data_IF_827724804685
#
_entry.id   IF_827724804685
#
_cell.length_a   1.000
_cell.length_b   1.000
_cell.length_c   1.000
_cell.angle_alpha   90.00
_cell.angle_beta   90.00
_cell.angle_gamma   90.00
#
_symmetry.space_group_name_H-M   'P 1'
#
loop_
_entity.id
_entity.type
_entity.pdbx_description
1 polymer ?
#
# COMPACT_ATOMS: atom_id res chain seq x y z
N UNK A 1 -0.24 -3.45 -0.37
CA UNK A 1 -0.15 -1.63 -1.32
C UNK A 1 -0.41 -0.91 -0.29
N UNK A 2 -0.01 0.42 -0.89
CA UNK A 2 -0.05 1.40 0.12
C UNK A 2 -1.62 2.09 0.58
N UNK A 3 -1.66 1.84 2.00
CA UNK A 3 -2.65 2.40 2.34
C UNK A 3 -2.10 3.88 2.20
N UNK A 4 -3.36 4.93 1.79
CA UNK A 4 -2.84 5.77 1.22
C UNK A 4 -2.08 6.97 2.59
N UNK A 5 -1.17 7.84 1.91
CA UNK A 5 -0.62 8.39 2.90
C UNK A 5 -0.81 9.87 2.82
N UNK A 6 -1.69 10.58 4.27
CA UNK A 6 -1.97 12.13 3.86
C UNK A 6 -1.29 12.93 4.62
N UNK A 7 -1.05 14.24 4.10
CA UNK A 7 -0.04 14.94 5.25
C UNK A 7 -1.55 15.85 5.72
N UNK A 8 -2.40 16.11 5.12
CA UNK A 8 -3.83 16.37 5.89
C UNK A 8 -4.74 15.89 6.98
N UNK A 9 -5.09 16.27 7.91
CA UNK A 9 -6.00 15.58 9.27
C UNK A 9 -6.28 14.23 8.60
N UNK A 10 -6.99 12.92 8.43
CA UNK A 10 -8.13 12.14 7.66
C UNK A 10 -9.50 12.20 8.28
N UNK A 11 -10.26 12.31 7.44
CA UNK A 11 -11.91 12.33 7.34
C UNK A 11 -12.42 10.91 7.16
N UNK A 12 -11.95 9.79 8.35
CA UNK A 12 -12.23 8.53 7.93
C UNK A 12 -13.62 8.19 7.95
N UNK A 13 -14.72 9.16 8.15
CA UNK A 13 -16.04 8.40 8.22
C UNK A 13 -16.50 8.81 6.93
N UNK A 14 -17.05 8.50 6.15
CA UNK A 14 -17.81 9.04 5.05
C UNK A 14 -18.92 9.92 5.14
N UNK A 15 -19.08 11.08 4.85
CA UNK A 15 -20.07 11.45 5.11
C UNK A 15 -19.88 12.85 5.77
N UNK A 16 -18.62 12.79 7.03
CA UNK A 16 -18.46 13.36 7.66
C UNK A 16 -17.32 14.83 7.58
N UNK A 17 -17.81 15.66 7.81
CA UNK A 17 -16.43 17.00 8.22
C UNK A 17 -16.17 16.94 9.14
N UNK A 18 -16.03 16.57 10.18
CA UNK A 18 -15.87 16.56 11.99
C UNK A 18 -14.59 15.01 11.74
N UNK A 19 -13.24 16.37 12.20
CA UNK A 19 -12.42 14.75 12.13
C UNK A 19 -12.51 14.17 13.89
N UNK A 20 -13.15 15.11 14.61
CA UNK A 20 -13.29 14.62 16.22
C UNK A 20 -14.09 13.66 16.21
N UNK A 21 -14.86 13.27 15.13
CA UNK A 21 -16.17 11.74 14.87
C UNK A 21 -15.37 10.88 15.65
N UNK A 22 -16.30 10.52 16.32
CA UNK A 22 -16.07 8.62 17.46
C UNK A 22 -16.02 7.75 15.56
N UNK A 23 -16.85 7.77 14.74
CA UNK A 23 -16.53 7.32 13.55
C UNK A 23 -15.52 6.90 12.86
N UNK A 24 -14.98 7.84 12.86
CA UNK A 24 -13.20 8.27 12.32
C UNK A 24 -12.16 6.63 12.73
N UNK A 25 -12.61 6.84 14.10
CA UNK A 25 -11.85 5.58 14.37
C UNK A 25 -12.05 4.31 14.53
N UNK A 26 -13.57 3.99 14.20
CA UNK A 26 -14.03 2.67 13.75
C UNK A 26 -13.65 2.09 12.50
N UNK A 27 -13.71 2.94 11.34
CA UNK A 27 -13.13 3.34 10.33
C UNK A 27 -11.59 3.52 9.86
N UNK A 28 -11.01 4.05 10.90
CA UNK A 28 -9.43 3.42 10.44
C UNK A 28 -8.83 1.98 10.90
N UNK A 29 -10.03 1.36 12.41
CA UNK A 29 -9.86 0.52 12.90
C UNK A 29 -10.19 -0.64 11.81
N UNK A 30 -11.19 -0.65 11.33
CA UNK A 30 -11.91 -1.60 10.10
C UNK A 30 -10.64 -2.02 8.93
N UNK A 31 -10.54 -0.52 8.68
CA UNK A 31 -9.12 -0.37 7.23
C UNK A 31 -8.06 -1.06 7.50
N UNK A 32 -7.51 -0.68 8.90
CA UNK A 32 -6.27 -1.22 9.32
C UNK A 32 -6.19 -2.93 9.43
N UNK A 33 -7.61 -3.58 10.05
CA UNK A 33 -7.67 -5.24 10.13
C UNK A 33 -7.77 -5.78 8.71
N UNK A 34 -8.78 -5.12 8.08
CA UNK A 34 -8.89 -5.59 6.79
C UNK A 34 -7.58 -5.60 5.92
N UNK A 35 -7.13 -4.19 5.89
CA UNK A 35 -5.47 -4.43 5.13
C UNK A 35 -4.51 -5.69 5.39
N UNK A 36 -4.67 -5.75 6.66
CA UNK A 36 -3.62 -7.06 7.46
C UNK A 36 -4.15 -8.52 6.94
N UNK A 37 -5.14 -8.45 7.25
CA UNK A 37 -6.34 -10.10 6.69
C UNK A 37 -6.31 -9.67 5.60
N UNK A 38 -6.26 -8.91 4.62
CA UNK A 38 -5.89 -9.22 2.98
C UNK A 38 -4.61 -9.98 2.60
N UNK A 39 -3.80 -9.20 3.39
CA UNK A 39 -2.36 -9.55 3.13
C UNK A 39 -2.23 -10.88 3.35
N UNK A 40 -2.28 -11.35 4.70
CA UNK A 40 -2.81 -12.53 5.39
C UNK A 40 -3.62 -13.92 4.13
N UNK A 41 -4.82 -13.27 3.82
CA UNK A 41 -5.25 -14.27 2.29
C UNK A 41 -4.50 -14.23 1.02
N UNK A 42 -3.53 -13.14 1.00
CA UNK A 42 -2.55 -13.44 -0.65
C UNK A 42 -0.92 -14.24 0.28
N UNK A 43 -0.73 -14.17 1.34
CA UNK A 43 0.25 -14.90 1.90
C UNK A 43 0.18 -15.73 1.61
N UNK A 44 -1.09 -16.37 2.51
CA UNK A 44 -1.46 -17.69 2.45
C UNK A 44 -2.55 -18.66 1.04
N UNK A 45 -2.80 -17.84 0.17
CA UNK A 45 -2.75 -17.67 -1.29
C UNK A 45 -2.04 -18.57 -1.90
N UNK A 46 -1.08 -17.43 -1.88
CA UNK A 46 0.41 -17.76 -2.98
C UNK A 46 1.03 -19.17 -2.59
N UNK A 47 0.66 -19.43 -1.66
CA UNK A 47 1.61 -20.97 -0.69
C UNK A 47 0.85 -22.20 -2.00
N UNK A 48 -0.01 -21.63 -2.14
CA UNK A 48 -1.41 -22.91 -3.26
C UNK A 48 -0.66 -22.76 -4.62
N UNK A 49 -0.26 -21.83 -4.81
CA UNK A 49 0.55 -21.84 -6.57
C UNK A 49 1.62 -22.60 -6.83
N UNK A 50 1.97 -23.14 -5.54
CA UNK A 50 3.30 -23.86 -5.64
C UNK A 50 2.84 -24.83 -6.50
N UNK A 51 3.73 -25.79 -7.53
CA UNK A 51 3.29 -27.24 -8.14
C UNK A 51 3.09 -28.72 -7.08
N UNK A 52 3.39 -28.49 -6.29
CA UNK A 52 3.38 -29.56 -5.52
C UNK A 52 1.85 -29.80 -4.56
N UNK A 53 1.43 -28.37 -4.12
CA UNK A 53 0.21 -28.16 -3.76
C UNK A 53 -1.00 -28.11 -5.00
N UNK A 54 -0.75 -28.17 -6.17
CA UNK A 54 -1.77 -27.87 -7.38
C UNK A 54 -3.12 -28.78 -7.18
N UNK A 55 -3.12 -29.54 -6.38
CA UNK A 55 -4.28 -29.64 -5.98
C UNK A 55 -5.34 -29.23 -5.24
N UNK A 56 -4.68 -28.08 -4.48
CA UNK A 56 -5.28 -27.27 -3.96
C UNK A 56 -5.45 -25.47 -4.44
N UNK A 57 -5.29 -25.71 -5.70
CA UNK A 57 -5.05 -24.41 -6.30
C UNK A 57 -6.60 -23.80 -6.54
N UNK A 58 -7.24 -23.84 -6.03
CA UNK A 58 -8.97 -23.78 -6.14
C UNK A 58 -9.13 -22.79 -4.65
N UNK A 59 -8.33 -23.15 -3.86
CA UNK A 59 -8.27 -22.77 -2.38
C UNK A 59 -7.30 -21.22 -2.46
N UNK A 60 -5.94 -21.45 -3.21
CA UNK A 60 -5.46 -20.20 -3.32
C UNK A 60 -5.69 -19.12 -4.36
N UNK A 61 -6.84 -19.89 -5.53
CA UNK A 61 -7.68 -18.60 -6.52
C UNK A 61 -8.45 -18.06 -5.28
N UNK A 62 -9.43 -18.32 -4.65
CA UNK A 62 -10.15 -18.11 -3.33
C UNK A 62 -9.35 -17.02 -2.78
N UNK A 63 -8.51 -17.27 -1.84
CA UNK A 63 -7.91 -16.53 -0.87
C UNK A 63 -7.82 -15.21 -1.71
N UNK A 64 -6.87 -15.58 -3.06
CA UNK A 64 -6.51 -14.11 -4.03
C UNK A 64 -7.54 -13.14 -4.23
N UNK A 65 -8.77 -13.49 -4.48
CA UNK A 65 -10.36 -13.21 -4.33
C UNK A 65 -10.60 -12.74 -3.39
N UNK A 66 -10.48 -12.90 -2.31
CA UNK A 66 -11.02 -12.62 -0.95
C UNK A 66 -9.97 -11.50 -0.25
N UNK A 67 -8.67 -11.54 -0.39
CA UNK A 67 -7.51 -10.58 -0.54
C UNK A 67 -8.14 -9.28 -0.96
N UNK A 68 -8.54 -9.68 -2.38
CA UNK A 68 -8.65 -8.72 -3.29
C UNK A 68 -9.60 -7.76 -2.89
N UNK A 69 -10.72 -8.06 -2.62
CA UNK A 69 -11.59 -7.53 -1.96
C UNK A 69 -11.51 -6.14 -0.78
N UNK A 70 -10.82 -7.15 -0.23
CA UNK A 70 -11.05 -6.86 1.26
C UNK A 70 -9.91 -5.14 1.23
N UNK A 71 -9.00 -5.09 -0.06
CA UNK A 71 -7.90 -4.52 -0.30
C UNK A 71 -8.82 -3.47 -0.95
N UNK A 72 -9.44 -3.72 -2.06
CA UNK A 72 -10.52 -2.84 -2.66
C UNK A 72 -11.51 -1.92 -1.56
N UNK A 73 -11.80 -2.56 -0.47
CA UNK A 73 -12.40 -1.93 0.53
C UNK A 73 -11.36 -0.62 1.23
N UNK A 74 -10.20 -0.87 1.58
CA UNK A 74 -9.63 -0.08 2.70
C UNK A 74 -9.02 1.05 1.07
N UNK A 75 -9.18 0.81 -0.23
CA UNK A 75 -8.91 2.02 -1.26
C UNK A 75 -9.76 2.64 -1.76
N UNK A 76 -10.74 2.25 -1.90
CA UNK A 76 -12.24 2.61 -1.88
C UNK A 76 -12.20 3.79 -0.91
N UNK A 77 -12.31 3.16 -0.05
CA UNK A 77 -12.88 4.18 1.46
C UNK A 77 -11.60 5.35 1.31
N UNK A 78 -10.77 5.05 1.28
CA UNK A 78 -9.36 5.91 1.06
C UNK A 78 -9.22 7.34 -0.24
N UNK A 79 -10.11 6.76 -1.19
CA UNK A 79 -10.32 7.40 -2.11
C UNK A 79 -11.68 8.16 -1.94
N UNK A 80 -12.65 7.80 -1.25
CA UNK A 80 -13.70 8.39 -0.75
C UNK A 80 -13.76 9.65 0.08
N UNK A 81 -12.76 9.29 1.02
CA UNK A 81 -12.81 10.41 1.69
C UNK A 81 -11.22 11.41 1.15
N UNK A 82 -10.56 11.21 0.09
CA UNK A 82 -9.66 11.94 -0.43
C UNK A 82 -10.48 13.09 -1.71
N UNK A 83 -11.66 12.47 -1.89
CA UNK A 83 -12.84 12.86 -2.74
C UNK A 83 -13.48 13.80 -1.91
N UNK A 84 -14.22 13.25 -0.72
CA UNK A 84 -14.77 14.47 0.27
C UNK A 84 -14.07 15.68 0.75
N UNK A 85 -12.66 14.95 1.36
CA UNK A 85 -11.88 15.80 1.90
C UNK A 85 -11.74 17.59 0.75
N UNK A 86 -11.40 17.13 -0.52
CA UNK A 86 -10.83 17.92 -1.31
C UNK A 86 -12.31 18.64 -2.07
N UNK A 87 -13.29 18.20 -1.79
CA UNK A 87 -14.97 18.94 -2.31
C UNK A 87 -14.74 20.07 -1.36
N UNK A 88 -14.91 19.33 0.06
CA UNK A 88 -14.71 20.25 1.14
C UNK A 88 -13.68 21.59 1.50
N UNK A 89 -12.62 21.26 1.10
CA UNK A 89 -11.84 22.26 0.68
C UNK A 89 -10.89 22.42 0.08
N UNK A 90 -11.38 22.61 -1.50
CA UNK A 90 -10.55 23.49 -2.32
C UNK A 90 -9.46 24.30 -2.38
N UNK A 91 -8.49 23.74 -3.33
CA UNK A 91 -7.29 24.51 -3.15
C UNK A 91 -6.18 25.06 -4.09
N UNK A 92 -6.74 24.03 -5.27
CA UNK A 92 -6.25 24.31 -6.24
C UNK A 92 -4.93 24.00 -6.43
N UNK A 93 -4.36 23.21 -5.87
CA UNK A 93 -2.65 22.89 -5.96
C UNK A 93 -2.58 22.10 -6.25
N UNK A 94 -0.82 22.01 -6.42
CA UNK A 94 -0.42 20.36 -7.29
C UNK A 94 -0.52 19.58 -6.09
N UNK A 95 -0.35 19.55 -5.02
CA UNK A 95 -0.61 18.34 -3.69
C UNK A 95 -2.14 17.95 -3.69
N UNK A 96 -3.41 18.57 -3.70
CA UNK A 96 -4.58 18.14 -4.08
C UNK A 96 -4.31 17.14 -5.88
N UNK A 97 -3.88 17.25 -6.34
CA UNK A 97 -3.99 16.80 -7.68
C UNK A 97 -3.31 15.44 -7.22
N UNK A 98 -2.04 15.25 -6.77
CA UNK A 98 -0.66 14.12 -6.42
C UNK A 98 -1.60 13.71 -5.46
N UNK A 99 -2.66 13.58 -4.49
CA UNK A 99 -2.94 13.19 -3.86
C UNK A 99 -4.43 11.68 -4.28
N UNK A 100 -5.31 12.70 -4.92
CA UNK A 100 -6.07 12.17 -6.21
C UNK A 100 -5.78 11.11 -7.45
N UNK A 101 -4.69 11.37 -7.81
CA UNK A 101 -3.64 10.68 -8.33
C UNK A 101 -3.57 9.32 -7.56
N UNK A 102 -2.55 9.50 -6.28
CA UNK A 102 -2.22 8.27 -5.39
C UNK A 102 -3.58 7.57 -5.40
N UNK A 103 -4.69 8.18 -5.25
CA UNK A 103 -5.60 7.10 -4.01
C UNK A 103 -6.76 6.40 -5.60
N UNK A 104 -6.65 7.12 -6.92
CA UNK A 104 -7.53 6.77 -8.17
C UNK A 104 -6.09 5.30 -8.38
N UNK A 105 -4.88 5.53 -8.42
CA UNK A 105 -4.09 4.55 -9.19
C UNK A 105 -4.46 2.71 -8.41
N UNK A 106 -4.38 3.24 -6.76
CA UNK A 106 -4.37 2.66 -5.76
C UNK A 106 -6.16 1.95 -6.40
N UNK A 107 -7.01 2.40 -6.12
CA UNK A 107 -8.19 1.84 -6.57
C UNK A 107 -8.11 1.31 -7.81
N UNK A 108 -7.87 1.94 -8.75
CA UNK A 108 -7.57 0.82 -10.39
C UNK A 108 -6.84 -0.32 -10.06
N UNK A 109 -5.88 -0.46 -9.08
CA UNK A 109 -4.64 -1.37 -9.10
C UNK A 109 -5.54 -2.30 -8.12
N UNK A 110 -6.30 -1.98 -7.62
CA UNK A 110 -7.36 -3.16 -7.05
C UNK A 110 -8.52 -3.91 -7.37
N UNK A 111 -9.27 -2.71 -8.31
CA UNK A 111 -10.09 -3.45 -9.12
C UNK A 111 -9.37 -4.72 -10.20
N UNK A 112 -8.12 -4.09 -10.64
CA UNK A 112 -7.52 -5.32 -11.87
C UNK A 112 -6.95 -6.54 -11.17
N UNK A 113 -7.07 -5.92 -9.70
CA UNK A 113 -6.46 -7.48 -9.41
C UNK A 113 -7.79 -8.32 -8.51
N UNK A 114 -8.85 -7.56 -8.47
CA UNK A 114 -10.28 -8.11 -7.95
C UNK A 114 -10.50 -9.09 -9.44
N UNK A 115 -10.68 -7.99 -10.63
CA UNK A 115 -10.99 -8.67 -11.91
C UNK A 115 -9.77 -9.97 -12.03
N UNK A 116 -8.32 -9.59 -12.11
CA UNK A 116 -7.72 -10.81 -12.20
C UNK A 116 -7.82 -11.98 -11.30
N UNK A 117 -8.14 -11.90 -10.34
CA UNK A 117 -8.78 -12.93 -9.03
C UNK A 117 -9.60 -14.11 -10.07
N UNK A 118 -10.67 -12.77 -9.86
CA UNK A 118 -11.63 -13.53 -10.87
C UNK A 118 -11.65 -14.46 -12.10
N UNK A 119 -10.66 -13.86 -13.02
CA UNK A 119 -10.12 -14.69 -14.63
C UNK A 119 -9.28 -15.80 -14.17
N UNK A 120 -8.22 -16.04 -12.51
CA UNK A 120 -7.75 -17.17 -12.09
C UNK A 120 -9.15 -18.76 -11.36
N UNK A 121 -9.91 -18.08 -11.40
CA UNK A 121 -11.14 -18.83 -10.57
C UNK A 121 -11.39 -20.22 -11.45
N UNK A 122 -11.56 -21.25 -10.92
CA UNK A 122 -11.85 -22.79 -11.69
C UNK A 122 -12.99 -22.28 -12.42
N UNK A 123 -13.97 -21.59 -12.49
CA UNK A 123 -15.52 -21.72 -13.00
C UNK A 123 -14.62 -20.73 -14.63
N UNK A 124 -14.19 -20.10 -14.56
CA UNK A 124 -13.64 -19.05 -15.76
C UNK A 124 -12.55 -19.21 -16.61
N UNK A 125 -11.05 -19.92 -15.71
CA UNK A 125 -10.04 -20.20 -16.47
C UNK A 125 -9.67 -19.35 -17.03
N UNK A 126 -9.38 -17.82 -17.69
CA UNK A 126 -9.65 -17.17 -18.43
C UNK A 126 -7.71 -16.59 -17.96
N UNK A 127 -6.76 -17.61 -17.70
CA UNK A 127 -5.55 -17.34 -17.39
C UNK A 127 -4.95 -16.10 -17.84
N UNK A 128 -4.88 -16.29 -19.10
CA UNK A 128 -4.15 -15.13 -19.87
C UNK A 128 -4.78 -13.49 -19.37
N UNK A 129 -6.32 -13.49 -19.17
CA UNK A 129 -6.93 -12.23 -19.21
C UNK A 129 -6.69 -11.34 -17.76
N UNK A 130 -6.37 -12.61 -16.90
CA UNK A 130 -6.12 -12.68 -15.11
C UNK A 130 -4.74 -11.96 -15.31
N UNK A 131 -3.54 -12.81 -15.76
CA UNK A 131 -2.65 -12.22 -15.87
C UNK A 131 -2.01 -11.08 -16.23
N UNK A 132 -2.99 -10.29 -17.34
CA UNK A 132 -3.28 -8.97 -18.01
C UNK A 132 -3.12 -7.88 -16.52
N UNK A 133 -4.29 -8.41 -16.32
CA UNK A 133 -4.99 -7.83 -14.93
C UNK A 133 -3.94 -7.31 -13.92
N UNK A 134 -3.34 -8.50 -13.45
CA UNK A 134 -2.22 -8.73 -12.08
C UNK A 134 -1.17 -7.69 -12.52
N UNK A 135 -0.63 -7.86 -14.15
CA UNK A 135 0.21 -6.60 -14.48
C UNK A 135 -0.05 -5.21 -14.40
N UNK A 136 -1.12 -5.06 -15.16
CA UNK A 136 -1.63 -3.65 -15.17
C UNK A 136 -1.96 -2.86 -13.78
N UNK A 137 -2.48 -3.68 -12.71
CA UNK A 137 -2.82 -3.34 -11.35
C UNK A 137 -1.48 -3.33 -10.56
N UNK A 138 -0.44 -3.93 -11.22
CA UNK A 138 0.63 -4.33 -10.48
C UNK A 138 1.38 -2.82 -10.74
N UNK A 139 1.56 -2.50 -12.22
CA UNK A 139 1.87 -1.15 -12.59
C UNK A 139 1.28 0.21 -11.71
N UNK A 140 -0.12 0.11 -11.77
CA UNK A 140 -0.83 0.99 -11.28
C UNK A 140 -0.31 1.52 -9.48
N UNK A 141 -0.14 0.20 -9.16
CA UNK A 141 0.72 0.28 -7.62
C UNK A 141 1.96 0.96 -7.80
N UNK A 142 2.81 0.36 -8.41
CA UNK A 142 3.98 1.34 -8.61
C UNK A 142 3.83 3.00 -9.05
N UNK A 143 2.71 3.50 -9.49
CA UNK A 143 2.93 4.68 -10.39
C UNK A 143 1.89 4.81 -8.68
N UNK A 144 1.27 5.06 -8.22
CA UNK A 144 0.55 5.22 -6.93
C UNK A 144 1.78 5.65 -5.70
N UNK A 145 2.22 4.28 -5.81
CA UNK A 145 3.42 4.56 -4.44
C UNK A 145 4.14 5.61 -4.91
N UNK A 146 5.00 5.53 -5.92
CA UNK A 146 5.96 6.79 -6.35
C UNK A 146 5.52 8.28 -6.26
N UNK A 147 3.91 8.78 -6.81
CA UNK A 147 3.10 9.38 -6.87
C UNK A 147 2.99 10.20 -5.45
N UNK A 148 3.10 8.59 -4.40
CA UNK A 148 2.87 8.72 -2.96
C UNK A 148 3.80 9.49 -2.18
N UNK A 149 5.21 9.24 -2.51
CA UNK A 149 6.33 9.36 -2.33
C UNK A 149 6.52 10.91 -2.31
N UNK A 150 6.24 11.42 -2.94
CA UNK A 150 5.92 13.02 -3.65
C UNK A 150 5.30 13.89 -2.69
N UNK A 151 4.37 13.32 -1.43
CA UNK A 151 3.40 13.82 -0.78
C UNK A 151 3.86 14.21 0.33
N UNK A 152 5.43 13.56 0.59
CA UNK A 152 6.13 13.14 1.90
C UNK A 152 6.82 14.75 2.25
N UNK A 153 6.61 15.67 1.88
CA UNK A 153 7.51 17.11 2.08
C UNK A 153 7.95 17.24 3.41
N UNK A 154 7.47 16.93 4.20
CA UNK A 154 7.59 17.57 5.60
C UNK A 154 7.38 15.48 6.54
N UNK A 155 7.64 15.77 8.29
CA UNK A 155 7.45 14.52 8.63
C UNK A 155 7.25 15.14 10.31
N UNK A 156 6.92 14.37 11.48
CA UNK A 156 7.02 14.78 12.57
C UNK A 156 8.14 14.42 13.52
N UNK A 157 8.61 13.39 12.76
CA UNK A 157 9.83 12.73 12.96
C UNK A 157 10.76 12.01 12.30
N UNK A 158 11.93 12.14 12.59
CA UNK A 158 12.81 10.58 11.65
C UNK A 158 12.19 9.27 11.70
N UNK A 159 11.74 8.71 12.98
CA UNK A 159 11.27 7.57 12.61
C UNK A 159 9.77 7.45 11.77
N UNK A 160 9.18 8.21 11.67
CA UNK A 160 8.23 8.41 11.41
C UNK A 160 8.02 8.71 9.66
N UNK A 161 9.26 9.49 9.77
CA UNK A 161 9.41 9.15 7.84
C UNK A 161 9.91 8.01 7.44
N UNK A 162 11.21 7.34 8.43
CA UNK A 162 11.36 6.34 7.89
C UNK A 162 11.03 4.80 7.94
N UNK A 163 9.58 4.99 8.83
CA UNK A 163 8.89 4.31 8.68
C UNK A 163 7.95 4.60 7.15
N UNK A 164 7.42 5.45 7.23
CA UNK A 164 6.94 5.45 5.67
C UNK A 164 8.04 5.25 4.30
N UNK A 165 9.25 5.51 4.11
CA UNK A 165 9.93 4.96 3.17
C UNK A 165 9.89 3.60 3.36
N UNK A 166 10.45 3.26 4.30
CA UNK A 166 10.22 1.36 4.56
C UNK A 166 8.97 0.92 3.83
N UNK A 167 7.59 1.17 4.38
CA UNK A 167 6.56 0.91 3.79
C UNK A 167 6.13 1.03 2.29
N UNK A 168 6.81 2.00 1.92
CA UNK A 168 6.48 2.45 0.36
C UNK A 168 7.56 1.67 -0.61
N UNK A 169 8.70 1.20 0.01
CA UNK A 169 10.03 0.45 -0.51
C UNK A 169 8.90 -0.90 -0.64
N UNK A 170 9.14 -1.70 0.67
CA UNK A 170 8.05 -2.87 0.61
C UNK A 170 7.29 -3.18 -0.42
N UNK A 171 6.09 -1.88 -0.74
CA UNK A 171 5.21 -2.03 -1.49
C UNK A 171 5.62 -1.95 -2.88
N UNK A 172 6.56 -1.28 -2.98
CA UNK A 172 7.11 -1.02 -4.60
C UNK A 172 7.71 -2.27 -4.92
N UNK A 173 8.77 -2.80 -4.44
CA UNK A 173 9.50 -4.47 -4.60
C UNK A 173 8.25 -5.34 -4.55
N UNK A 174 7.32 -5.51 -3.78
CA UNK A 174 6.08 -6.00 -3.80
C UNK A 174 5.34 -6.05 -4.64
N UNK A 175 5.25 -5.37 -5.15
CA UNK A 175 4.52 -4.77 -6.96
C UNK A 175 5.11 -5.55 -8.26
N UNK A 176 6.73 -5.17 -8.22
CA UNK A 176 7.70 -5.18 -9.13
C UNK A 176 7.65 -7.14 -9.40
N UNK A 177 7.58 -7.86 -7.91
CA UNK A 177 7.58 -9.13 -8.09
C UNK A 177 6.49 -9.87 -8.50
N UNK A 178 5.28 -9.09 -8.34
CA UNK A 178 3.71 -9.27 -8.71
C UNK A 178 3.31 -8.85 -9.97
N UNK A 179 4.20 -8.37 -10.95
CA UNK A 179 4.38 -8.40 -12.28
C UNK A 179 5.22 -8.95 -13.03
N UNK A 180 6.32 -9.18 -12.47
CA UNK A 180 6.95 -10.65 -12.85
C UNK A 180 6.57 -12.08 -12.95
N UNK A 181 6.17 -11.97 -11.36
CA UNK A 181 5.67 -13.33 -11.60
C UNK A 181 4.35 -13.62 -12.43
N UNK A 182 3.51 -12.60 -12.97
CA UNK A 182 2.63 -12.71 -13.94
C UNK A 182 2.36 -12.74 -15.21
N UNK A 183 3.77 -12.24 -16.09
CA UNK A 183 4.51 -12.61 -17.16
C UNK A 183 4.39 -14.11 -17.07
N UNK A 184 5.01 -15.05 -16.58
CA UNK A 184 4.91 -16.19 -17.24
C UNK A 184 3.24 -16.79 -18.05
N UNK A 185 2.85 -16.84 -17.06
CA UNK A 185 1.27 -17.13 -17.52
C UNK A 185 0.75 -16.74 -18.67
N UNK A 186 1.15 -16.01 -19.74
CA UNK A 186 1.45 -15.59 -21.07
C UNK A 186 2.29 -16.11 -21.87
N UNK A 187 2.93 -17.32 -21.23
CA UNK A 187 3.64 -17.93 -22.46
C UNK A 187 3.19 -19.65 -22.31
N UNK A 188 3.79 -20.44 -23.34
CA UNK A 188 3.10 -21.40 -23.64
C UNK A 188 4.40 -22.02 -23.48
N UNK A 189 4.36 -22.96 -22.32
CA UNK A 189 6.19 -23.77 -22.15
C UNK A 189 5.61 -25.13 -22.19
N UNK A 190 6.79 -25.68 -22.72
CA UNK A 190 6.74 -27.69 -22.42
C UNK A 190 7.16 -27.72 -21.60
N UNK A 191 6.61 -29.08 -20.71
CA UNK A 191 7.81 -29.42 -19.53
C UNK A 191 8.67 -29.84 -20.01
N UNK A 192 9.78 -30.36 -18.79
CA UNK A 192 10.08 -29.60 -17.75
C UNK A 192 10.08 -27.98 -17.42
N UNK A 193 10.49 -26.82 -18.47
CA UNK A 193 10.61 -26.00 -18.27
C UNK A 193 9.24 -25.23 -17.22
N UNK A 194 8.21 -25.08 -17.93
CA UNK A 194 6.83 -25.01 -17.28
C UNK A 194 6.49 -25.01 -15.70
N UNK A 195 7.19 -26.61 -15.63
CA UNK A 195 7.38 -26.76 -13.49
C UNK A 195 7.96 -25.79 -13.07
N UNK A 196 9.08 -25.02 -13.52
CA UNK A 196 10.54 -24.34 -12.96
C UNK A 196 9.58 -23.01 -12.88
N UNK A 197 9.64 -23.15 -13.99
CA UNK A 197 8.95 -21.20 -14.23
C UNK A 197 7.86 -20.93 -13.13
N UNK A 198 6.66 -21.93 -13.27
CA UNK A 198 5.54 -21.95 -12.13
C UNK A 198 6.02 -21.80 -11.08
N UNK A 199 7.16 -23.00 -10.45
CA UNK A 199 7.54 -22.62 -8.86
C UNK A 199 9.03 -21.08 -8.89
N UNK A 200 9.35 -20.58 -9.83
CA UNK A 200 9.90 -19.73 -9.48
C UNK A 200 8.41 -18.22 -9.13
N UNK A 201 7.56 -18.09 -10.65
CA UNK A 201 6.20 -17.42 -10.36
C UNK A 201 5.70 -17.33 -8.93
N UNK A 202 5.37 -18.31 -8.20
CA UNK A 202 5.01 -18.79 -6.83
C UNK A 202 5.88 -18.20 -5.59
N UNK A 203 7.08 -18.75 -6.07
CA UNK A 203 8.08 -18.26 -4.80
C UNK A 203 7.84 -16.02 -4.81
N UNK A 204 8.22 -15.58 -6.18
CA UNK A 204 7.99 -14.41 -6.18
C UNK A 204 6.83 -13.50 -5.51
N UNK A 205 5.42 -14.22 -6.11
CA UNK A 205 4.15 -14.10 -5.44
C UNK A 205 4.27 -14.15 -3.88
N UNK A 206 4.62 -15.44 -3.70
CA UNK A 206 4.43 -15.40 -2.00
C UNK A 206 5.63 -14.43 -1.36
N UNK A 207 6.69 -13.83 -1.92
CA UNK A 207 7.96 -12.96 -1.55
C UNK A 207 6.75 -10.98 -1.38
N UNK A 208 6.39 -11.42 -2.61
CA UNK A 208 5.65 -9.85 -2.82
C UNK A 208 4.52 -10.00 -1.67
N UNK A 209 3.38 -10.74 -1.73
CA UNK A 209 2.42 -11.29 -0.44
C UNK A 209 3.03 -10.60 1.23
N UNK A 210 4.32 -11.27 1.47
CA UNK A 210 4.80 -11.08 2.60
C UNK A 210 5.52 -9.61 2.83
N UNK A 211 6.02 -9.08 1.44
CA UNK A 211 6.43 -7.59 1.41
C UNK A 211 5.12 -6.98 1.74
N UNK A 212 3.89 -6.89 1.29
CA UNK A 212 3.07 -5.97 0.90
C UNK A 212 2.06 -6.54 2.52
N UNK A 213 1.99 -7.70 3.43
CA UNK A 213 1.94 -8.01 5.03
C UNK A 213 2.25 -7.01 5.39
N UNK A 214 3.59 -7.33 5.45
CA UNK A 214 5.08 -6.84 6.33
C UNK A 214 4.71 -5.11 6.74
N UNK A 215 4.57 -4.90 5.15
CA UNK A 215 4.45 -3.49 4.90
C UNK A 215 3.30 -2.75 5.56
N UNK A 216 2.50 -3.48 5.78
CA UNK A 216 0.82 -3.06 6.25
C UNK A 216 1.09 -3.38 7.69
N UNK A 217 1.72 -3.83 8.43
CA UNK A 217 1.84 -3.77 9.91
C UNK A 217 2.97 -2.74 10.15
N UNK A 218 3.84 -2.37 9.15
CA UNK A 218 4.30 -1.25 9.55
C UNK A 218 3.98 0.14 9.61
N UNK A 219 2.95 -0.13 8.32
CA UNK A 219 1.82 1.29 8.25
C UNK A 219 1.09 1.85 9.32
N UNK A 220 0.30 0.25 10.62
CA UNK A 220 0.18 0.57 11.52
C UNK A 220 0.80 0.97 12.49
N UNK A 221 1.66 0.41 12.46
CA UNK A 221 2.81 1.02 13.58
C UNK A 221 3.13 2.91 13.63
N UNK A 222 3.54 2.93 12.19
CA UNK A 222 3.83 4.51 11.87
C UNK A 222 2.49 5.13 12.49
N UNK A 223 1.12 4.82 12.17
CA UNK A 223 -0.05 5.05 12.75
C UNK A 223 0.14 5.46 13.75
N UNK A 224 0.67 4.59 15.06
CA UNK A 224 0.28 4.48 16.58
C UNK A 224 1.85 5.35 16.93
N UNK A 225 2.79 5.72 16.19
CA UNK A 225 4.04 6.77 16.47
C UNK A 225 2.88 7.70 16.10
N UNK A 226 2.40 8.00 15.34
CA UNK A 226 1.81 9.39 15.06
C UNK A 226 0.95 9.93 16.41
N UNK A 227 0.46 8.56 16.62
CA UNK A 227 -1.05 9.24 17.48
C UNK A 227 0.11 9.50 18.89
N UNK A 228 0.80 8.96 19.54
CA UNK A 228 1.59 8.80 20.57
C UNK A 228 2.31 10.14 20.49
N UNK A 229 3.22 10.71 19.60
CA UNK A 229 3.24 12.19 19.20
C UNK A 229 2.64 13.24 19.45
N UNK A 230 1.76 12.95 18.76
CA UNK A 230 0.80 14.18 18.89
C UNK A 230 -0.20 13.90 20.33
N UNK A 231 -0.12 13.33 20.86
CA UNK A 231 -0.71 13.07 22.32
C UNK A 231 0.88 13.55 23.02
N UNK A 232 1.63 12.98 23.68
CA UNK A 232 2.76 14.04 24.02
C UNK A 232 3.02 15.43 23.57
N UNK A 233 2.83 16.07 22.38
CA UNK A 233 2.81 17.80 21.95
C UNK A 233 1.59 18.18 22.79
N UNK A 234 0.84 17.55 23.14
CA UNK A 234 -1.20 18.11 23.77
C UNK A 234 -0.56 18.31 24.95
N UNK A 235 -0.13 17.28 25.75
CA UNK A 235 0.14 17.06 27.47
C UNK A 235 1.13 18.02 27.41
N UNK A 236 2.26 18.52 27.24
CA UNK A 236 3.22 19.40 26.92
C UNK A 236 3.14 20.97 26.66
N UNK A 237 2.26 21.35 25.97
CA UNK A 237 1.30 22.74 25.30
C UNK A 237 2.94 23.04 24.27
N UNK A 238 3.61 22.20 23.62
CA UNK A 238 4.46 22.56 23.10
C UNK A 238 4.75 22.29 21.22
N UNK A 239 3.00 22.67 21.19
CA UNK A 239 2.57 21.82 19.89
C UNK A 239 3.29 23.25 18.73
N UNK A 240 3.75 24.36 18.98
CA UNK A 240 5.11 24.86 18.46
C UNK A 240 6.77 24.72 18.48
N UNK A 241 6.29 24.64 19.78
CA UNK A 241 7.74 24.67 20.24
C UNK A 241 8.53 23.28 19.59
N UNK A 242 7.80 22.01 19.92
CA UNK A 242 9.28 20.69 19.20
C UNK A 242 9.09 20.70 17.75
N UNK A 243 7.73 21.21 17.37
CA UNK A 243 7.76 21.14 15.44
C UNK A 243 9.01 22.02 15.43
N UNK A 244 9.43 23.22 15.57
CA UNK A 244 10.37 23.63 15.75
C UNK A 244 11.60 23.08 15.77
N UNK A 245 11.62 21.91 17.19
CA UNK A 245 12.96 21.41 17.38
C UNK A 245 13.23 20.75 16.78
N UNK A 246 11.92 19.57 16.17
CA UNK A 246 12.40 18.29 15.12
C UNK A 246 12.80 18.97 13.57
N UNK A 247 12.67 20.60 13.35
CA UNK A 247 12.74 21.06 12.14
C UNK A 247 13.87 21.48 12.44
N UNK A 248 14.61 21.17 13.75
CA UNK A 248 16.04 22.03 13.68
C UNK A 248 16.72 20.68 13.71
N UNK A 249 16.51 19.77 14.55
CA UNK A 249 16.83 18.36 14.06
C UNK A 249 17.24 18.07 13.14
N UNK A 250 16.37 17.97 12.71
CA UNK A 250 16.60 17.82 10.92
C UNK A 250 17.40 18.47 10.00
N UNK A 251 17.47 19.92 10.07
CA UNK A 251 18.17 21.11 9.76
C UNK A 251 19.62 20.88 10.46
N UNK A 252 20.10 20.11 11.50
CA UNK A 252 21.12 20.18 12.01
C UNK A 252 21.72 19.05 11.35
N UNK A 253 21.19 17.81 11.16
CA UNK A 253 21.22 16.47 10.17
C UNK A 253 21.69 16.56 9.18
N UNK A 254 20.27 16.95 8.41
CA UNK A 254 20.66 17.38 7.17
C UNK A 254 22.17 17.98 6.92
N UNK A 255 22.82 19.30 7.64
CA UNK A 255 23.50 19.76 7.33
C UNK A 255 24.94 18.73 7.46
N UNK A 256 24.98 17.89 6.40
CA UNK A 256 26.17 17.20 5.91
C UNK A 256 27.13 18.04 5.63
N UNK A 257 28.17 18.35 6.82
CA UNK A 257 29.15 18.79 7.09
C UNK A 257 29.50 18.90 5.29
N UNK A 258 29.87 19.63 5.43
CA UNK A 258 30.53 20.47 4.41
C UNK A 258 32.13 20.43 4.45
N UNK A 259 33.00 19.13 4.50
CA UNK A 259 34.54 18.53 4.83
C UNK A 259 34.92 19.92 3.58
N UNK A 260 35.33 20.77 4.40
CA UNK A 260 36.57 21.53 3.85
C UNK A 260 37.27 21.15 3.03
N UNK A 261 37.43 20.86 1.95
CA UNK A 261 38.19 20.41 0.91
C UNK A 261 39.37 21.49 0.62
N UNK A 262 40.14 22.18 1.60
CA UNK A 262 41.02 22.72 1.79
C UNK A 262 41.90 21.76 0.90
N UNK A 263 42.32 22.33 -0.21
CA UNK A 263 43.79 22.30 -0.88
C UNK A 263 44.63 23.34 -1.18
#
# INVERSE_FOLDING_TARGET
MPHLVTHRPRLARPGSTDTRDTGNHVWQTINAYSYKLGGLCFVAGSVFFFPSLAAYIAVGDWLFFAGSLLYLLVTGHDLLEVHQYWRAHPTHTGADTIERIAAWSYVLGTLAFVAGSLCFLPSLEWIAAGAVCFIIGSIAFIVGGLVNVLQVVEAPSLLYMQLFNVTVALFLIGSALFTVASIPYLWQLADPADTTITRFAAAQFVTGSLLFFVGGVVTYYRGLVGNKLAAWCRAGGMETAFIHLLRDEIQEKSRIKARDTKR
#
